data_IF_283368319627
#
_entry.id   IF_283368319627
#
_cell.length_a   1.000
_cell.length_b   1.000
_cell.length_c   1.000
_cell.angle_alpha   90.00
_cell.angle_beta   90.00
_cell.angle_gamma   90.00
#
_symmetry.space_group_name_H-M   'P 1'
#
loop_
_entity.id
_entity.type
_entity.pdbx_description
1 polymer ?
#
# COMPACT_ATOMS: atom_id res chain seq x y z
N UNK A 1 -14.62 -29.14 0.09
CA UNK A 1 -15.23 -28.61 -1.15
C UNK A 1 -14.27 -27.19 -1.39
N UNK A 2 -13.19 -26.76 -2.17
CA UNK A 2 -12.85 -25.40 -2.27
C UNK A 2 -13.66 -24.64 -3.19
N UNK A 3 -14.42 -23.59 -2.82
CA UNK A 3 -15.69 -22.46 -3.19
C UNK A 3 -14.55 -21.54 -4.28
N UNK A 4 -14.89 -22.28 -5.22
CA UNK A 4 -13.93 -21.09 -6.55
C UNK A 4 -14.29 -19.45 -6.45
N UNK A 5 -13.17 -18.90 -6.42
CA UNK A 5 -13.85 -17.33 -6.24
C UNK A 5 -14.79 -16.51 -7.45
N UNK A 6 -15.91 -15.67 -7.12
CA UNK A 6 -16.56 -15.16 -8.30
C UNK A 6 -15.20 -14.29 -8.92
N UNK A 7 -15.53 -15.00 -10.48
CA UNK A 7 -14.29 -14.36 -11.54
C UNK A 7 -15.00 -12.47 -11.60
N UNK A 8 -14.22 -11.78 -11.17
CA UNK A 8 -15.02 -10.41 -11.31
C UNK A 8 -15.40 -9.92 -12.90
N UNK A 9 -15.65 -8.78 -12.84
CA UNK A 9 -16.39 -8.08 -14.10
C UNK A 9 -15.52 -8.39 -15.30
N UNK A 10 -15.51 -8.98 -16.02
CA UNK A 10 -14.40 -8.84 -17.36
C UNK A 10 -14.46 -7.38 -18.06
N UNK A 11 -13.38 -6.55 -18.40
CA UNK A 11 -12.99 -5.42 -19.19
C UNK A 11 -13.50 -5.01 -20.65
N UNK A 12 -14.81 -4.82 -20.99
CA UNK A 12 -14.98 -5.17 -22.25
C UNK A 12 -14.58 -4.49 -23.76
N UNK A 13 -13.43 -3.69 -22.94
CA UNK A 13 -13.00 -2.27 -24.51
C UNK A 13 -11.74 -1.95 -24.03
N UNK A 14 -11.03 -2.15 -22.52
CA UNK A 14 -9.97 -0.79 -22.25
C UNK A 14 -9.01 -1.39 -22.13
N UNK A 15 -7.57 -0.77 -22.19
CA UNK A 15 -6.23 -1.38 -21.86
C UNK A 15 -6.42 -1.12 -20.64
N UNK A 16 -6.32 -2.34 -19.56
CA UNK A 16 -6.06 -2.62 -18.24
C UNK A 16 -5.43 -1.25 -17.52
N UNK A 17 -5.43 -1.13 -16.02
CA UNK A 17 -4.74 -0.61 -15.35
C UNK A 17 -3.46 -0.84 -15.56
N UNK A 18 -2.09 0.02 -15.80
CA UNK A 18 -1.38 0.23 -16.01
C UNK A 18 -0.89 -0.41 -14.25
N UNK A 19 0.04 -2.01 -14.80
CA UNK A 19 0.27 -2.08 -13.39
C UNK A 19 1.69 -1.11 -13.53
N UNK A 20 1.65 -0.74 -11.89
CA UNK A 20 2.67 -0.57 -11.05
C UNK A 20 3.84 -0.81 -11.44
N UNK A 21 4.99 -0.43 -11.72
CA UNK A 21 6.59 -0.67 -11.88
C UNK A 21 7.30 -1.03 -10.58
N UNK A 22 6.83 0.50 -9.88
CA UNK A 22 7.34 0.78 -8.85
C UNK A 22 7.58 0.17 -8.24
N UNK A 23 8.68 -0.69 -7.58
CA UNK A 23 9.25 -1.60 -6.10
C UNK A 23 9.53 -0.69 -5.18
N UNK A 24 9.20 -0.59 -3.98
CA UNK A 24 9.01 0.82 -2.88
C UNK A 24 10.36 -0.16 -2.52
N UNK A 25 10.95 -0.50 -2.67
CA UNK A 25 12.38 -0.54 -1.97
C UNK A 25 12.85 0.77 -0.75
N UNK A 26 12.12 0.64 0.52
CA UNK A 26 12.58 1.30 1.19
C UNK A 26 13.53 -0.10 2.50
N UNK A 27 14.24 0.78 3.04
CA UNK A 27 15.07 0.72 4.32
C UNK A 27 14.43 0.35 5.71
N UNK A 28 14.62 -0.51 6.64
CA UNK A 28 14.12 -0.54 7.92
C UNK A 28 14.69 0.63 8.32
N UNK A 29 14.23 0.82 9.33
CA UNK A 29 14.99 1.93 10.44
C UNK A 29 16.14 1.78 11.62
N UNK A 30 15.80 0.15 11.80
CA UNK A 30 17.06 -0.08 12.42
C UNK A 30 18.60 -0.41 11.28
N UNK A 31 18.41 -0.80 10.31
CA UNK A 31 19.40 -1.08 8.98
C UNK A 31 19.83 0.87 8.98
N UNK A 32 18.60 1.89 8.94
CA UNK A 32 19.46 3.18 8.68
C UNK A 32 20.68 3.55 9.86
N UNK A 33 20.20 3.24 10.96
CA UNK A 33 20.49 3.58 12.14
C UNK A 33 22.11 2.49 12.03
N UNK A 34 22.20 1.56 11.75
CA UNK A 34 23.25 0.78 11.65
C UNK A 34 24.36 1.27 10.32
N UNK A 35 23.73 1.94 8.83
CA UNK A 35 24.21 2.44 7.64
C UNK A 35 25.20 4.06 8.18
N UNK A 36 24.10 4.68 9.63
CA UNK A 36 24.68 5.71 10.21
C UNK A 36 25.69 5.58 11.04
N UNK A 37 25.99 4.72 11.96
CA UNK A 37 26.75 4.64 12.71
C UNK A 37 27.91 4.11 12.31
N UNK A 38 27.58 3.45 10.94
CA UNK A 38 29.02 3.00 10.71
C UNK A 38 29.32 3.99 9.53
N UNK A 39 28.43 5.02 9.20
CA UNK A 39 29.06 6.29 8.60
C UNK A 39 30.18 7.50 9.95
N UNK A 40 29.18 7.54 10.70
CA UNK A 40 30.26 7.96 12.21
C UNK A 40 31.12 7.98 12.31
N UNK A 41 31.10 6.58 12.34
CA UNK A 41 32.83 5.98 12.91
C UNK A 41 33.54 6.47 11.87
N UNK A 42 33.52 5.95 10.47
CA UNK A 42 34.34 5.93 9.42
C UNK A 42 34.86 7.68 9.02
N UNK A 43 33.87 7.95 9.06
CA UNK A 43 33.89 9.52 8.56
C UNK A 43 33.86 9.19 6.82
N UNK A 44 33.62 8.36 6.18
CA UNK A 44 34.24 8.26 4.85
C UNK A 44 33.04 7.82 4.29
N UNK A 45 31.84 8.29 3.62
CA UNK A 45 30.42 7.76 2.77
C UNK A 45 30.92 7.02 1.89
N UNK A 46 32.21 7.10 1.18
CA UNK A 46 31.98 6.05 -0.03
C UNK A 46 32.42 4.53 0.48
N UNK A 47 32.98 4.50 1.74
CA UNK A 47 33.35 3.18 2.32
C UNK A 47 32.08 2.30 2.66
N UNK A 48 31.28 3.54 3.99
CA UNK A 48 30.03 3.31 3.91
C UNK A 48 28.82 2.65 3.01
N UNK A 49 28.91 3.14 2.09
CA UNK A 49 28.08 2.66 0.87
C UNK A 49 29.07 1.54 0.25
N UNK A 50 30.21 1.29 -0.12
CA UNK A 50 31.12 -0.04 -0.47
C UNK A 50 30.61 -1.25 0.43
N UNK A 51 29.93 -1.00 1.83
CA UNK A 51 30.14 -1.91 2.57
C UNK A 51 28.74 -2.48 2.75
N UNK A 52 27.54 -1.61 2.94
CA UNK A 52 25.74 -1.69 2.67
C UNK A 52 25.11 -1.66 1.47
N UNK A 53 26.05 -1.39 0.56
CA UNK A 53 25.21 -1.15 -0.79
C UNK A 53 26.64 -2.30 -2.02
N UNK A 54 27.27 -3.16 -2.04
CA UNK A 54 28.20 -3.35 -2.90
C UNK A 54 27.86 -3.85 -3.94
N UNK A 55 26.60 -3.70 -4.35
CA UNK A 55 26.26 -4.16 -6.10
C UNK A 55 25.16 -2.36 -6.56
N UNK A 56 26.06 -1.13 -5.50
CA UNK A 56 24.96 -0.24 -6.16
C UNK A 56 26.03 0.20 -7.27
N UNK A 57 24.73 0.33 -8.11
CA UNK A 57 25.29 1.65 -9.57
C UNK A 57 25.72 2.71 -9.72
N UNK A 58 26.56 3.17 -10.29
CA UNK A 58 27.34 4.50 -10.33
C UNK A 58 26.10 5.40 -10.42
N UNK A 59 24.94 5.36 -11.33
CA UNK A 59 24.07 6.17 -11.59
C UNK A 59 23.25 6.29 -10.17
N UNK A 60 23.34 5.67 -9.42
CA UNK A 60 22.33 5.30 -7.91
C UNK A 60 23.11 5.85 -6.79
N UNK A 61 24.72 5.93 -6.66
CA UNK A 61 25.51 6.64 -6.23
C UNK A 61 25.32 7.88 -5.53
N UNK A 62 24.98 8.40 -6.00
CA UNK A 62 24.58 10.03 -5.75
C UNK A 62 23.09 9.96 -4.22
N UNK A 63 22.48 9.60 -5.54
CA UNK A 63 21.14 8.98 -4.77
C UNK A 63 21.19 8.70 -3.15
N UNK A 64 22.21 7.88 -3.18
CA UNK A 64 22.41 6.88 -2.00
C UNK A 64 23.40 7.55 -0.96
N UNK A 65 24.48 8.33 -1.17
CA UNK A 65 25.32 9.14 -0.50
C UNK A 65 23.90 10.12 0.11
N UNK A 66 23.22 11.08 -0.91
CA UNK A 66 22.23 12.44 -0.22
C UNK A 66 21.33 11.61 0.64
N UNK A 67 20.80 10.01 0.97
CA UNK A 67 19.69 9.10 1.66
C UNK A 67 20.74 9.62 3.10
N UNK A 68 21.80 8.93 2.86
CA UNK A 68 22.51 8.43 4.15
C UNK A 68 23.12 9.78 4.67
N UNK A 69 23.21 10.77 4.07
CA UNK A 69 23.73 12.47 4.66
C UNK A 69 21.99 13.12 5.19
N UNK A 70 21.19 12.44 4.68
CA UNK A 70 19.72 12.92 5.34
C UNK A 70 19.56 12.28 7.05
N UNK A 71 19.63 10.60 6.34
CA UNK A 71 19.62 9.97 7.73
C UNK A 71 20.69 10.68 9.22
N UNK A 72 21.84 10.66 8.58
CA UNK A 72 22.73 11.43 9.67
C UNK A 72 22.17 12.41 10.34
N UNK A 73 21.66 13.62 9.85
CA UNK A 73 20.81 14.45 9.69
C UNK A 73 19.54 14.23 10.85
N UNK A 74 18.67 13.05 10.30
CA UNK A 74 17.28 12.91 11.03
C UNK A 74 17.62 11.92 12.17
N UNK A 75 19.05 11.65 12.40
CA UNK A 75 19.22 10.28 13.64
C UNK A 75 18.40 10.59 14.82
N UNK A 76 18.23 11.72 15.35
CA UNK A 76 17.28 11.80 16.34
C UNK A 76 15.88 11.11 16.61
N UNK A 77 15.26 11.39 15.46
CA UNK A 77 14.14 10.74 15.06
C UNK A 77 13.79 9.55 14.47
N UNK A 78 15.05 8.73 14.30
CA UNK A 78 15.49 7.67 13.61
C UNK A 78 15.83 6.95 14.99
N UNK A 79 16.07 7.51 16.06
CA UNK A 79 16.41 6.88 17.60
C UNK A 79 15.22 6.58 17.99
N UNK A 80 14.07 7.47 18.05
CA UNK A 80 13.08 7.68 19.02
C UNK A 80 12.13 6.62 18.07
N UNK A 81 12.37 6.74 16.85
CA UNK A 81 11.39 5.60 16.14
C UNK A 81 11.79 3.97 16.59
N UNK A 82 12.72 4.00 16.75
CA UNK A 82 13.34 2.51 17.45
C UNK A 82 13.41 2.01 18.43
N UNK A 83 12.67 3.42 19.65
CA UNK A 83 12.63 3.56 20.88
C UNK A 83 10.97 2.89 20.98
N UNK A 84 10.22 3.53 19.94
CA UNK A 84 8.85 3.35 19.99
C UNK A 84 8.77 1.90 19.59
N UNK A 85 9.46 0.86 19.46
CA UNK A 85 9.32 -0.43 18.92
C UNK A 85 9.16 -0.27 17.69
N UNK A 86 9.24 0.65 16.85
CA UNK A 86 9.19 0.62 15.04
C UNK A 86 10.59 0.40 14.12
N UNK A 87 11.32 -0.39 15.05
CA UNK A 87 12.60 -0.77 14.48
C UNK A 87 12.63 -1.22 13.11
N UNK A 88 11.54 -2.25 12.95
CA UNK A 88 11.24 -3.02 11.22
C UNK A 88 10.80 -2.37 10.33
N UNK A 89 10.15 -0.67 10.69
CA UNK A 89 9.28 -0.02 9.82
C UNK A 89 10.47 0.46 9.06
N UNK A 90 10.27 0.68 7.41
CA UNK A 90 10.51 1.02 6.30
C UNK A 90 10.30 3.05 6.42
N UNK A 91 9.40 3.17 6.80
CA UNK A 91 8.65 4.37 6.72
C UNK A 91 7.98 4.64 8.36
N UNK A 92 8.85 5.99 8.68
CA UNK A 92 7.72 6.59 10.00
C UNK A 92 6.84 7.36 9.81
N UNK A 93 6.18 7.22 10.25
CA UNK A 93 4.52 7.96 10.46
C UNK A 93 3.90 8.49 11.55
N UNK A 94 3.52 9.50 11.98
CA UNK A 94 2.59 10.42 12.68
C UNK A 94 1.85 9.42 12.97
N UNK A 95 1.44 9.29 14.66
CA UNK A 95 0.29 9.00 14.99
C UNK A 95 -0.67 9.31 14.30
N UNK A 96 -1.94 9.18 14.01
CA UNK A 96 -3.02 10.14 13.26
C UNK A 96 -3.05 10.23 11.83
N UNK A 97 -1.62 9.60 11.42
CA UNK A 97 -1.67 10.12 9.72
C UNK A 97 -2.07 8.49 9.08
N UNK A 98 -2.71 7.39 9.91
CA UNK A 98 -2.90 6.54 9.34
C UNK A 98 -4.60 6.74 8.87
N UNK A 99 -4.69 6.56 7.62
CA UNK A 99 -5.89 6.57 6.56
C UNK A 99 -6.65 5.58 7.33
N UNK A 100 -6.30 4.91 8.42
CA UNK A 100 -7.16 3.77 9.00
C UNK A 100 -8.03 4.68 9.84
N UNK A 101 -9.47 3.57 9.93
CA UNK A 101 -10.44 4.04 10.77
C UNK A 101 -10.06 3.29 12.43
N UNK A 102 -11.11 3.91 13.28
CA UNK A 102 -11.28 3.25 14.00
C UNK A 102 -11.44 1.72 13.92
N UNK A 103 -11.07 0.32 14.33
CA UNK A 103 -11.75 -1.06 13.84
C UNK A 103 -13.24 -1.15 13.71
N UNK A 104 -14.15 -0.39 14.90
CA UNK A 104 -15.75 -0.12 14.80
C UNK A 104 -16.09 0.46 13.87
N UNK A 105 -15.66 1.48 13.57
CA UNK A 105 -15.71 2.64 11.70
C UNK A 105 -15.44 1.81 10.63
N UNK A 106 -14.46 0.89 10.49
CA UNK A 106 -14.35 -0.19 9.50
C UNK A 106 -15.31 -1.21 9.51
N UNK A 107 -16.19 -1.70 10.41
CA UNK A 107 -16.91 -2.54 10.52
C UNK A 107 -18.25 -1.93 10.21
N UNK A 108 -18.71 -0.82 10.85
CA UNK A 108 -20.14 -0.35 10.21
C UNK A 108 -19.63 0.35 8.48
N UNK A 109 -18.55 0.94 8.16
CA UNK A 109 -18.66 0.90 6.54
C UNK A 109 -18.86 -0.56 6.01
N UNK A 110 -17.97 -1.84 6.49
CA UNK A 110 -18.20 -2.94 5.64
C UNK A 110 -19.81 -3.05 6.15
N UNK A 111 -20.44 -2.84 7.00
CA UNK A 111 -21.61 -3.20 7.19
C UNK A 111 -22.71 -2.56 5.90
N UNK A 112 -22.32 -1.42 6.39
CA UNK A 112 -23.27 -0.87 5.18
C UNK A 112 -23.05 -0.64 4.14
N UNK A 113 -21.46 -0.90 3.34
CA UNK A 113 -21.29 -1.19 2.12
C UNK A 113 -22.22 -2.32 1.39
N UNK A 114 -21.98 -3.87 2.50
CA UNK A 114 -22.47 -4.91 2.49
C UNK A 114 -24.08 -4.89 2.06
N UNK A 115 -24.89 -4.29 3.25
CA UNK A 115 -26.35 -3.99 2.67
C UNK A 115 -26.44 -3.43 1.90
N UNK A 116 -25.84 -2.19 1.27
CA UNK A 116 -25.82 -1.77 -0.34
C UNK A 116 -25.68 -2.49 -1.04
N UNK A 117 -25.01 -3.64 -1.22
CA UNK A 117 -24.30 -4.49 -1.80
C UNK A 117 -25.71 -5.55 -2.35
N UNK A 118 -25.86 -6.04 -1.05
CA UNK A 118 -26.87 -7.03 -0.66
C UNK A 118 -28.50 -6.69 -0.49
N UNK A 119 -28.70 -5.53 -1.45
CA UNK A 119 -30.13 -5.01 -2.29
C UNK A 119 -30.08 -5.50 -3.34
N UNK A 120 -29.95 -7.26 -3.18
CA UNK A 120 -30.80 -7.84 -4.60
C UNK A 120 -31.39 -7.06 -4.99
N UNK A 121 -32.71 -6.72 -4.15
CA UNK A 121 -33.11 -5.24 -4.50
C UNK A 121 -33.08 -4.24 -5.30
N UNK A 122 -31.66 -3.68 -5.31
CA UNK A 122 -31.27 -2.28 -6.42
C UNK A 122 -31.05 -3.32 -7.63
N UNK A 123 -30.47 -4.67 -7.80
CA UNK A 123 -30.14 -5.65 -8.83
C UNK A 123 -31.50 -6.02 -9.66
N UNK A 124 -32.70 -6.12 -8.52
CA UNK A 124 -34.09 -6.86 -9.42
C UNK A 124 -34.44 -6.23 -9.84
N UNK A 125 -34.46 -4.23 -9.19
CA UNK A 125 -35.47 -3.17 -9.79
C UNK A 125 -34.50 -2.89 -10.97
N UNK A 126 -33.20 -2.99 -11.45
CA UNK A 126 -32.40 -2.60 -12.79
C UNK A 126 -32.64 -3.65 -13.76
N UNK A 127 -33.12 -4.53 -13.16
CA UNK A 127 -32.90 -5.75 -14.27
C UNK A 127 -34.41 -5.71 -14.44
N UNK A 128 -35.65 -5.09 -14.24
CA UNK A 128 -36.48 -5.27 -14.37
C UNK A 128 -37.13 -3.36 -15.13
N UNK A 129 -36.32 -2.62 -14.50
CA UNK A 129 -36.15 -1.31 -15.56
C UNK A 129 -35.33 -2.05 -16.51
N UNK A 130 -34.24 -2.35 -17.27
CA UNK A 130 -33.85 -2.58 -18.47
C UNK A 130 -34.34 -4.30 -19.10
N UNK A 131 -35.57 -5.00 -18.66
CA UNK A 131 -36.23 -5.99 -19.25
C UNK A 131 -37.43 -4.84 -19.44
N UNK A 132 -38.01 -4.09 -19.19
CA UNK A 132 -38.68 -2.81 -19.68
C UNK A 132 -38.49 -2.47 -20.91
N UNK A 133 -37.10 -1.77 -20.49
CA UNK A 133 -36.32 -0.84 -22.01
C UNK A 133 -36.41 -1.89 -23.06
N UNK A 134 -35.81 -3.08 -22.90
CA UNK A 134 -35.73 -3.91 -24.03
C UNK A 134 -37.05 -5.12 -24.76
N UNK A 135 -38.26 -4.65 -24.29
CA UNK A 135 -39.68 -5.16 -24.52
C UNK A 135 -40.19 -6.32 -24.13
N UNK A 136 -38.60 -7.27 -23.24
CA UNK A 136 -38.56 -8.73 -22.83
C UNK A 136 -40.13 -8.73 -21.93
N UNK A 137 -40.83 -9.32 -22.77
CA UNK A 137 -42.39 -9.69 -22.15
C UNK A 137 -42.23 -11.18 -21.13
N UNK A 138 -42.84 -10.95 -19.88
CA UNK A 138 -42.40 -11.74 -18.65
C UNK A 138 -41.51 -12.05 -18.01
N UNK A 139 -40.78 -10.90 -17.92
CA UNK A 139 -39.23 -11.16 -17.25
C UNK A 139 -39.48 -10.87 -15.54
N UNK A 140 -39.66 -11.91 -14.71
CA UNK A 140 -40.18 -11.85 -13.27
C UNK A 140 -38.58 -12.21 -12.40
N UNK A 141 -38.30 -11.41 -11.48
CA UNK A 141 -37.35 -12.11 -10.58
C UNK A 141 -37.62 -13.10 -9.59
N UNK A 142 -37.58 -13.87 -9.98
CA UNK A 142 -38.01 -15.21 -8.47
C UNK A 142 -37.20 -14.91 -7.03
N UNK A 143 -38.03 -15.12 -5.75
CA UNK A 143 -37.36 -15.10 -4.90
C UNK A 143 -36.93 -16.22 -4.85
#
# INVERSE_FOLDING_TARGET
MAHKRPQGRPNLGGIGRHVQQYQLTGETVEKKLAVVAHYKQCKAIKTTIKHYYPNLSSRSYNSKRTTILRWAREIKRLNAAAAEGKGTHKKVRSVGTATVLSAESEAYLAQWVNELRDSTKMLQDKALDVAEEAEVLGFATGC
#
